data_IF_238102759128
#
_entry.id   IF_238102759128
#
_cell.length_a   1.000
_cell.length_b   1.000
_cell.length_c   1.000
_cell.angle_alpha   90.00
_cell.angle_beta   90.00
_cell.angle_gamma   90.00
#
_symmetry.space_group_name_H-M   'P 1'
#
loop_
_entity.id
_entity.type
_entity.pdbx_description
1 polymer ?
#
# COMPACT_ATOMS: atom_id res chain seq x y z
N UNK A 1 18.85 16.15 -8.03
CA UNK A 1 18.82 15.53 -6.81
C UNK A 1 18.96 14.37 -6.84
N UNK A 2 19.55 13.17 -5.63
CA UNK A 2 19.32 11.86 -5.95
C UNK A 2 17.74 11.80 -4.52
N UNK A 3 17.30 11.04 -4.68
CA UNK A 3 16.00 10.53 -3.86
C UNK A 3 16.61 9.68 -2.74
N UNK A 4 16.10 10.01 -1.62
CA UNK A 4 16.64 8.99 -0.83
C UNK A 4 15.61 8.77 0.42
N UNK A 5 15.83 7.81 1.06
CA UNK A 5 14.40 7.16 2.08
C UNK A 5 14.58 7.61 3.30
N UNK A 6 13.77 8.05 3.96
CA UNK A 6 13.55 8.34 5.34
C UNK A 6 12.43 7.68 6.08
N UNK A 7 13.11 7.87 7.65
CA UNK A 7 12.11 7.24 8.39
C UNK A 7 10.52 8.37 8.39
N UNK A 8 9.46 7.88 8.32
CA UNK A 8 8.36 8.71 8.62
C UNK A 8 7.21 7.55 9.74
N UNK A 9 6.55 8.14 10.77
CA UNK A 9 5.56 7.31 11.35
C UNK A 9 4.57 7.48 10.67
N UNK A 10 3.28 6.76 11.10
CA UNK A 10 1.89 6.68 10.32
C UNK A 10 1.36 8.12 10.78
N UNK A 11 1.33 8.84 11.58
CA UNK A 11 0.94 10.45 11.69
C UNK A 11 0.84 11.23 10.52
N UNK A 12 2.87 11.55 10.38
CA UNK A 12 3.07 11.89 9.10
C UNK A 12 3.12 11.53 7.55
N UNK A 13 2.78 9.65 7.75
CA UNK A 13 2.47 9.43 6.65
C UNK A 13 0.65 9.56 6.43
N UNK A 14 -0.23 9.95 7.24
CA UNK A 14 -1.20 9.83 7.28
C UNK A 14 -1.90 11.18 6.83
N UNK A 15 -0.68 12.20 7.42
CA UNK A 15 -1.09 13.76 6.99
C UNK A 15 -0.81 13.80 5.59
N UNK A 16 -0.11 13.19 4.81
CA UNK A 16 0.00 13.39 3.61
C UNK A 16 -1.04 12.67 2.63
N UNK A 17 -1.04 11.36 3.20
CA UNK A 17 -1.76 10.47 2.16
C UNK A 17 -3.30 11.29 1.71
N UNK A 18 -4.11 12.24 2.92
CA UNK A 18 -5.33 12.24 2.44
C UNK A 18 -4.86 14.10 1.19
N UNK A 19 -3.88 14.61 1.64
CA UNK A 19 -3.50 15.79 0.30
C UNK A 19 -3.22 15.08 -0.72
N UNK A 20 -2.39 14.21 -1.29
CA UNK A 20 -1.93 13.52 -2.12
C UNK A 20 -2.71 12.03 -3.03
N UNK A 21 -3.19 11.22 -2.19
CA UNK A 21 -3.55 10.24 -2.47
C UNK A 21 -5.20 9.73 -3.34
N UNK A 22 -5.55 10.06 -4.26
CA UNK A 22 -6.93 10.41 -5.07
C UNK A 22 -7.84 9.49 -4.44
N UNK A 23 -7.92 7.96 -3.67
CA UNK A 23 -9.11 6.80 -3.83
C UNK A 23 -8.72 6.67 -2.31
N UNK A 24 -8.38 7.29 -1.17
CA UNK A 24 -8.43 6.42 -0.03
C UNK A 24 -8.69 7.05 1.23
N UNK A 25 -8.70 7.23 2.65
CA UNK A 25 -8.74 7.61 3.46
C UNK A 25 -7.14 7.83 4.34
N UNK A 26 -7.13 8.06 5.27
CA UNK A 26 -5.96 7.96 6.41
C UNK A 26 -5.97 6.02 6.70
N UNK A 27 -5.30 5.76 7.19
CA UNK A 27 -4.60 4.56 7.54
C UNK A 27 -4.62 4.61 8.98
N UNK A 28 -5.77 3.63 9.55
CA UNK A 28 -6.03 3.71 11.10
C UNK A 28 -4.80 2.92 11.88
N UNK A 29 -4.35 1.78 11.25
CA UNK A 29 -2.85 1.39 12.02
C UNK A 29 -2.18 0.83 11.26
N UNK A 30 -1.00 0.57 11.10
CA UNK A 30 0.22 0.03 10.04
C UNK A 30 1.49 -0.42 10.95
N UNK A 31 2.10 -1.20 10.55
CA UNK A 31 3.29 -2.36 11.42
C UNK A 31 4.67 -1.15 11.23
N UNK A 32 4.76 -0.23 10.08
CA UNK A 32 5.11 0.81 9.80
C UNK A 32 5.18 1.34 8.70
N UNK A 33 6.24 2.48 8.53
CA UNK A 33 6.20 3.14 7.23
C UNK A 33 6.84 3.67 6.89
N UNK A 34 7.15 4.74 5.73
CA UNK A 34 8.62 4.83 4.86
C UNK A 34 8.23 5.99 4.37
N UNK A 35 9.26 7.07 4.02
CA UNK A 35 9.05 8.19 3.19
C UNK A 35 10.41 8.10 2.36
N UNK A 36 9.93 9.25 1.28
CA UNK A 36 11.59 9.33 0.05
C UNK A 36 11.18 10.71 0.05
N UNK A 37 12.54 11.61 -0.17
CA UNK A 37 12.98 12.79 0.09
C UNK A 37 13.55 13.34 -0.87
N UNK A 38 13.35 14.06 -2.10
CA UNK A 38 14.20 14.93 -3.20
C UNK A 38 15.34 15.83 -2.28
N UNK A 39 15.29 15.82 -1.09
CA UNK A 39 16.73 16.37 -0.71
C UNK A 39 15.39 18.00 0.35
N UNK A 40 14.21 18.46 -0.82
CA UNK A 40 13.98 19.74 -0.70
C UNK A 40 12.52 19.23 0.55
N UNK A 41 12.17 18.35 0.39
CA UNK A 41 11.09 17.82 1.31
C UNK A 41 10.87 16.12 0.65
N UNK A 42 9.10 16.04 1.62
CA UNK A 42 8.37 14.43 1.16
C UNK A 42 8.16 14.74 0.04
N UNK A 43 8.43 13.35 -0.80
CA UNK A 43 7.93 12.82 -2.21
C UNK A 43 7.29 11.82 -2.11
N UNK A 44 6.99 11.30 -1.61
CA UNK A 44 6.22 10.54 -1.21
C UNK A 44 6.28 9.31 0.16
N UNK A 45 5.21 8.69 0.19
CA UNK A 45 5.61 7.92 1.35
C UNK A 45 4.81 6.37 1.22
N UNK A 46 5.14 5.89 2.12
CA UNK A 46 4.43 4.05 1.71
C UNK A 46 3.76 3.64 3.25
N UNK A 47 2.50 3.31 3.84
CA UNK A 47 2.57 2.77 4.89
C UNK A 47 1.82 0.80 4.49
N UNK A 48 2.98 -0.11 6.05
CA UNK A 48 2.43 -1.28 5.41
C UNK A 48 1.79 -1.40 6.77
N UNK A 49 0.81 -2.78 6.59
CA UNK A 49 -0.09 -2.85 7.57
C UNK A 49 -0.17 -4.36 7.38
N UNK A 50 -1.13 -4.56 8.30
CA UNK A 50 -1.70 -5.95 8.39
C UNK A 50 -2.06 -6.63 7.08
N UNK A 51 -2.34 -7.28 6.53
CA UNK A 51 -2.96 -7.64 5.19
C UNK A 51 -4.29 -8.01 5.95
N UNK A 52 -5.49 -7.03 4.71
CA UNK A 52 -6.64 -7.23 5.01
C UNK A 52 -7.06 -8.31 4.88
N UNK A 53 -6.85 -9.09 4.21
CA UNK A 53 -6.89 -10.78 3.57
C UNK A 53 -7.10 -11.28 4.46
N UNK A 54 -8.37 -12.18 5.52
CA UNK A 54 -7.67 -13.10 6.25
C UNK A 54 -7.09 -13.40 6.24
N UNK A 55 -6.90 -15.26 5.22
CA UNK A 55 -6.06 -15.92 4.92
C UNK A 55 -4.82 -15.63 5.05
N UNK A 56 -3.96 -14.48 4.77
CA UNK A 56 -3.21 -13.47 4.59
C UNK A 56 -2.36 -13.33 6.34
N UNK A 57 -3.06 -13.52 6.99
CA UNK A 57 -3.00 -12.78 8.38
C UNK A 57 -2.43 -14.38 9.52
N UNK A 58 -1.12 -14.56 8.87
CA UNK A 58 -0.39 -15.47 9.53
C UNK A 58 0.84 -14.95 10.32
N UNK A 59 0.58 -14.07 10.81
CA UNK A 59 2.17 -12.94 11.30
C UNK A 59 3.24 -12.48 10.45
N UNK A 60 3.79 -13.00 9.58
CA UNK A 60 4.60 -13.18 8.69
C UNK A 60 4.55 -12.60 7.15
N UNK A 61 3.22 -12.20 6.86
CA UNK A 61 2.78 -11.34 6.04
C UNK A 61 1.95 -10.06 6.27
N UNK A 62 3.10 -9.27 5.25
CA UNK A 62 2.47 -7.74 5.38
C UNK A 62 1.52 -7.18 3.98
N UNK A 63 1.11 -5.69 4.27
CA UNK A 63 0.37 -5.72 2.75
C UNK A 63 0.66 -4.02 2.62
N UNK A 64 1.16 -3.57 1.43
CA UNK A 64 1.62 -2.39 1.61
C UNK A 64 -0.05 -1.80 1.57
N UNK A 65 -0.39 -1.12 2.25
CA UNK A 65 -1.71 -0.65 2.32
C UNK A 65 -1.82 0.84 1.51
N UNK A 66 -0.60 1.45 1.51
CA UNK A 66 -0.66 2.81 0.63
C UNK A 66 0.67 3.13 0.45
N UNK A 67 0.59 3.93 -1.12
CA UNK A 67 1.49 4.07 -1.41
C UNK A 67 1.37 5.60 -2.20
N UNK A 68 1.66 7.19 -1.71
CA UNK A 68 1.20 7.89 -2.38
C UNK A 68 2.52 8.73 -2.46
N UNK A 69 2.20 9.69 -3.06
CA UNK A 69 3.24 10.30 -3.83
C UNK A 69 2.65 11.81 -4.61
N UNK A 70 3.34 12.94 -4.85
CA UNK A 70 2.83 14.27 -5.37
C UNK A 70 2.92 13.72 -6.68
N UNK A 71 1.98 14.83 -7.70
CA UNK A 71 2.25 14.86 -8.84
C UNK A 71 3.46 15.44 -9.60
N UNK A 72 4.40 16.16 -8.91
CA UNK A 72 5.84 16.20 -9.10
C UNK A 72 6.56 15.69 -9.23
N UNK A 73 6.24 14.27 -8.59
CA UNK A 73 7.34 13.71 -7.89
C UNK A 73 8.55 12.90 -8.85
N UNK A 74 9.71 12.76 -8.76
CA UNK A 74 10.48 11.71 -9.70
C UNK A 74 9.60 10.42 -10.11
N UNK A 75 9.49 10.11 -11.26
CA UNK A 75 9.08 8.87 -12.13
C UNK A 75 9.02 7.48 -10.94
N UNK A 76 10.74 7.56 -9.76
CA UNK A 76 11.25 5.89 -9.81
C UNK A 76 10.41 6.37 -8.23
N UNK A 77 10.17 7.40 -7.93
CA UNK A 77 9.38 7.29 -6.30
C UNK A 77 8.92 5.70 -5.85
N UNK A 78 7.83 5.66 -6.40
CA UNK A 78 6.61 4.70 -5.88
C UNK A 78 7.20 3.05 -6.11
N UNK A 79 8.27 2.98 -7.22
CA UNK A 79 9.02 1.53 -7.42
C UNK A 79 10.24 1.73 -6.56
N UNK A 80 10.65 2.84 -5.37
CA UNK A 80 11.79 2.90 -4.46
C UNK A 80 11.15 2.52 -3.27
N UNK A 81 9.55 3.12 -3.05
CA UNK A 81 9.12 2.61 -2.48
C UNK A 81 8.40 1.21 -1.94
N UNK A 82 8.16 0.56 -2.77
CA UNK A 82 7.50 -0.71 -2.98
C UNK A 82 9.24 -1.90 -2.23
N UNK A 83 9.89 -1.49 -2.96
CA UNK A 83 11.09 -2.28 -2.94
C UNK A 83 11.76 -1.78 -1.62
N UNK A 84 11.77 -0.92 -1.12
CA UNK A 84 12.33 -0.18 0.23
C UNK A 84 11.26 -1.12 1.39
N UNK A 85 10.04 -0.90 0.71
CA UNK A 85 9.05 -1.88 2.40
C UNK A 85 9.15 -3.02 1.88
N UNK A 86 9.68 -3.77 0.61
CA UNK A 86 9.80 -5.59 0.61
C UNK A 86 11.32 -5.69 1.63
N UNK A 87 12.82 -4.88 1.80
CA UNK A 87 13.72 -4.69 2.41
C UNK A 87 12.98 -4.57 3.84
N UNK A 88 12.50 -3.56 4.34
CA UNK A 88 12.70 -3.15 5.76
C UNK A 88 11.71 -4.34 6.29
N UNK A 89 10.54 -5.05 5.20
CA UNK A 89 9.89 -6.16 6.10
C UNK A 89 10.46 -7.62 6.49
N UNK A 90 11.68 -7.97 5.25
CA UNK A 90 12.75 -9.05 6.12
C UNK A 90 13.44 -8.66 6.40
N UNK A 91 14.18 -7.18 6.64
CA UNK A 91 14.87 -7.41 7.85
C UNK A 91 14.15 -7.21 8.88
N UNK A 92 12.83 -7.45 9.13
CA UNK A 92 12.22 -7.54 10.26
C UNK A 92 11.51 -8.98 10.38
N UNK A 93 12.00 -10.09 9.81
CA UNK A 93 11.84 -11.63 9.87
C UNK A 93 10.45 -11.67 9.20
N UNK A 94 9.76 -11.02 8.01
CA UNK A 94 8.66 -11.39 7.15
C UNK A 94 9.44 -11.88 6.46
N UNK A 95 8.15 -12.49 5.60
CA UNK A 95 8.28 -13.62 5.04
C UNK A 95 7.44 -13.44 3.33
N UNK A 96 6.39 -12.64 3.89
CA UNK A 96 5.47 -12.19 2.25
C UNK A 96 5.36 -11.08 2.41
N UNK A 97 4.89 -10.26 1.39
CA UNK A 97 4.65 -8.86 1.59
C UNK A 97 3.95 -8.41 -0.21
N UNK A 98 2.05 -7.69 0.26
CA UNK A 98 1.35 -8.28 -1.09
C UNK A 98 1.09 -6.55 -0.90
N UNK A 99 0.12 -5.95 -2.23
CA UNK A 99 0.03 -4.89 -2.38
C UNK A 99 -0.79 -5.49 -4.21
N UNK A 100 -2.11 -4.20 -3.69
CA UNK A 100 -3.60 -4.51 -4.64
C UNK A 100 -3.25 -3.11 -5.97
N UNK A 101 -3.58 -3.85 -7.23
CA UNK A 101 -3.77 -2.85 -7.55
C UNK A 101 -4.71 -2.97 -8.79
N UNK A 102 -5.97 -2.14 -9.03
CA UNK A 102 -6.96 -1.98 -9.74
C UNK A 102 -6.93 -2.71 -11.06
N UNK A 103 -7.24 -3.83 -11.51
CA UNK A 103 -7.42 -4.50 -12.92
C UNK A 103 -6.74 -3.45 -13.80
N UNK A 104 -7.75 -2.19 -13.91
CA UNK A 104 -7.65 -1.28 -15.11
C UNK A 104 -5.97 -0.15 -14.71
N UNK A 105 -5.29 -0.33 -13.84
CA UNK A 105 -3.92 -0.19 -13.47
C UNK A 105 -3.07 -0.75 -14.01
N UNK A 106 -1.83 0.01 -14.39
CA UNK A 106 -0.75 -1.05 -15.63
C UNK A 106 0.06 -1.50 -14.28
N UNK A 107 0.02 -1.51 -13.30
CA UNK A 107 1.03 -2.12 -12.35
C UNK A 107 2.58 -1.41 -12.10
N UNK A 108 2.71 -0.58 -13.03
CA UNK A 108 4.22 -0.13 -13.74
C UNK A 108 5.41 -0.05 -12.30
N UNK A 109 4.62 0.57 -11.40
CA UNK A 109 5.33 1.28 -10.17
C UNK A 109 6.10 -0.46 -9.53
N UNK A 110 4.84 -0.77 -9.32
CA UNK A 110 5.25 -2.68 -8.61
C UNK A 110 5.58 -3.52 -9.31
N UNK A 111 5.51 -3.71 -10.58
CA UNK A 111 6.49 -4.76 -11.79
C UNK A 111 8.04 -4.04 -11.70
N UNK A 112 7.83 -2.48 -11.36
CA UNK A 112 9.34 -2.13 -11.70
C UNK A 112 10.21 -2.40 -10.75
N UNK A 113 9.53 -2.41 -9.45
CA UNK A 113 10.21 -2.83 -8.01
C UNK A 113 10.78 -4.38 -8.09
N UNK A 114 10.35 -5.45 -9.01
CA UNK A 114 10.31 -6.02 -9.25
C UNK A 114 9.41 -7.58 -8.95
N UNK A 115 8.27 -7.64 -8.26
CA UNK A 115 6.56 -7.95 -7.46
C UNK A 115 6.17 -8.62 -9.10
N UNK A 116 5.20 -9.59 -8.57
CA UNK A 116 4.74 -10.56 -9.47
C UNK A 116 3.28 -10.65 -9.28
N UNK A 117 2.91 -10.44 -10.35
CA UNK A 117 0.71 -10.94 -9.74
C UNK A 117 0.78 -12.58 -9.49
N UNK A 118 -0.14 -12.32 -8.74
CA UNK A 118 0.12 -14.15 -7.91
C UNK A 118 -1.71 -14.78 -8.16
N UNK A 119 -2.55 -13.43 -8.11
CA UNK A 119 -3.74 -13.61 -8.22
C UNK A 119 -4.82 -12.53 -8.73
N UNK A 120 -6.04 -12.49 -8.42
CA UNK A 120 -7.10 -11.69 -9.01
C UNK A 120 -8.08 -11.59 -7.86
N UNK A 121 -8.63 -10.55 -7.63
CA UNK A 121 -9.21 -10.73 -6.47
C UNK A 121 -10.91 -10.57 -7.06
N UNK A 122 -11.93 -11.11 -6.54
CA UNK A 122 -13.15 -11.07 -6.71
C UNK A 122 -13.72 -9.56 -7.01
N UNK A 123 -14.83 -9.19 -7.07
CA UNK A 123 -15.44 -7.83 -7.28
C UNK A 123 -15.71 -8.46 -6.04
N UNK A 124 -16.44 -7.59 -4.79
CA UNK A 124 -16.96 -7.29 -3.56
C UNK A 124 -18.85 -6.49 -4.17
N UNK A 125 -19.49 -7.20 -3.50
CA UNK A 125 -21.14 -6.30 -4.09
C UNK A 125 -21.24 -5.78 -2.25
N UNK A 126 -21.61 -4.69 -2.10
CA UNK A 126 -22.50 -3.82 -1.38
C UNK A 126 -23.36 -4.21 -0.89
N UNK A 127 -23.44 -4.57 0.65
CA UNK A 127 -24.57 -5.64 1.17
C UNK A 127 -23.98 -7.03 1.28
N UNK A 128 -23.39 -7.75 0.59
CA UNK A 128 -22.92 -8.91 0.67
C UNK A 128 -21.58 -9.27 0.86
N UNK A 129 -21.37 -10.07 1.93
CA UNK A 129 -20.04 -10.39 2.46
C UNK A 129 -19.45 -9.69 2.71
N UNK A 130 -19.78 -7.98 2.43
CA UNK A 130 -19.38 -7.45 3.01
C UNK A 130 -18.90 -7.10 4.52
N UNK A 131 -17.72 -6.64 4.50
CA UNK A 131 -17.49 -6.42 6.17
C UNK A 131 -18.19 -5.34 7.01
N UNK A 132 -19.19 -6.27 6.91
CA UNK A 132 -19.84 -5.84 8.08
C UNK A 132 -20.03 -6.29 9.66
N UNK A 133 -19.28 -5.98 10.35
CA UNK A 133 -19.58 -6.57 11.84
C UNK A 133 -20.29 -5.78 12.57
N UNK A 134 -21.37 -5.86 12.96
CA UNK A 134 -22.26 -5.02 13.78
C UNK A 134 -21.75 -4.24 14.53
N UNK A 135 -20.58 -4.43 15.09
CA UNK A 135 -19.67 -3.22 15.85
C UNK A 135 -18.28 -2.85 15.31
N UNK A 136 -18.44 -2.95 14.04
CA UNK A 136 -17.28 -2.24 12.72
C UNK A 136 -17.57 -2.24 11.61
N UNK A 137 -18.81 -1.31 11.82
CA UNK A 137 -19.42 -1.19 10.59
C UNK A 137 -18.22 -0.10 9.39
N UNK A 138 -17.76 -0.23 8.46
CA UNK A 138 -16.85 -0.05 7.30
C UNK A 138 -17.95 1.31 6.51
N UNK A 139 -17.71 2.33 6.28
CA UNK A 139 -18.56 2.73 4.88
C UNK A 139 -17.99 1.97 3.86
N UNK A 140 -19.13 1.68 2.82
CA UNK A 140 -18.95 1.13 1.57
C UNK A 140 -17.99 2.23 0.93
N UNK A 141 -16.62 1.57 -0.03
CA UNK A 141 -15.81 2.42 -1.16
C UNK A 141 -16.29 1.80 -1.97
N UNK A 142 -16.42 2.78 -3.06
CA UNK A 142 -16.41 2.31 -4.53
C UNK A 142 -15.46 0.89 -5.19
N UNK A 143 -14.20 1.64 -4.66
CA UNK A 143 -13.09 0.33 -4.83
C UNK A 143 -13.63 -0.94 -4.79
N UNK A 144 -14.15 -1.05 -3.68
CA UNK A 144 -14.36 -2.96 -2.94
C UNK A 144 -14.98 -3.38 -4.35
N UNK A 145 -15.58 -2.63 -4.91
CA UNK A 145 -16.55 -3.69 -6.18
C UNK A 145 -16.17 -3.96 -7.39
N UNK A 146 -14.48 -3.47 -7.37
CA UNK A 146 -13.84 -3.44 -8.41
C UNK A 146 -12.72 -4.19 -8.22
N UNK A 147 -12.41 -4.88 -9.24
CA UNK A 147 -11.81 -6.43 -9.48
C UNK A 147 -10.02 -5.74 -9.47
N UNK A 148 -8.98 -6.24 -8.70
CA UNK A 148 -7.97 -5.92 -8.15
C UNK A 148 -6.80 -7.35 -8.24
N UNK A 149 -5.57 -6.69 -8.88
CA UNK A 149 -4.50 -7.97 -9.04
C UNK A 149 -4.12 -7.71 -7.97
N UNK A 150 -3.37 -8.83 -7.12
CA UNK A 150 -2.52 -9.08 -5.97
C UNK A 150 -1.13 -9.12 -6.60
N UNK A 151 -0.27 -8.65 -6.34
CA UNK A 151 1.10 -8.80 -6.30
C UNK A 151 1.76 -8.47 -5.15
N UNK A 152 2.49 -9.81 -5.40
CA UNK A 152 3.26 -10.24 -4.17
C UNK A 152 5.19 -9.93 -4.62
N UNK A 153 5.94 -9.65 -3.22
CA UNK A 153 7.44 -9.06 -3.86
C UNK A 153 8.16 -10.56 -3.67
N UNK A 154 9.08 -10.51 -4.88
CA UNK A 154 9.65 -11.61 -5.18
C UNK A 154 11.13 -11.62 -4.07
#
# INVERSE_FOLDING_TARGET
MALELLPVNLSEANDYVPSFHRHNNAVRGAKFAGGATDGDGLVGVAIVGRPLARMLQDGYTAEVARVCTTDQSPKNVCSMLYAACWRAWKAMGGNRLVTYTLVEEDGASVKAAGWRVVGETKARQQGKGAWTCANRARAWNPLYGQLKLRWEAA
#
